data_IF_695960597907
#
_entry.id   IF_695960597907
#
_cell.length_a   1.000
_cell.length_b   1.000
_cell.length_c   1.000
_cell.angle_alpha   90.00
_cell.angle_beta   90.00
_cell.angle_gamma   90.00
#
_symmetry.space_group_name_H-M   'P 1'
#
loop_
_entity.id
_entity.type
_entity.pdbx_description
1 polymer ?
#
# COMPACT_ATOMS: atom_id res chain seq x y z
N UNK A 1 42.45 38.56 31.46
CA UNK A 1 43.30 39.49 31.92
C UNK A 1 42.52 40.76 32.32
N UNK A 2 43.07 41.20 33.50
CA UNK A 2 42.76 42.31 34.06
C UNK A 2 41.51 42.38 34.90
N UNK A 3 41.41 41.82 35.94
CA UNK A 3 42.02 43.05 37.78
C UNK A 3 41.90 44.39 37.71
N UNK A 4 41.63 44.51 38.73
CA UNK A 4 41.68 45.27 39.57
C UNK A 4 40.31 46.23 40.32
N UNK A 5 40.49 45.68 41.58
CA UNK A 5 41.05 45.81 43.22
C UNK A 5 40.89 47.60 43.61
N UNK A 6 40.22 47.47 45.02
CA UNK A 6 40.41 47.91 45.84
C UNK A 6 39.31 49.54 46.10
N UNK A 7 38.50 49.86 47.16
CA UNK A 7 39.19 50.53 47.83
C UNK A 7 37.86 50.66 49.17
N UNK A 8 38.44 50.09 50.97
CA UNK A 8 38.41 50.45 52.05
C UNK A 8 38.11 52.44 52.20
N UNK A 9 36.93 51.97 52.58
CA UNK A 9 36.45 53.68 53.47
C UNK A 9 35.35 52.90 54.99
N UNK A 10 36.01 53.04 55.92
CA UNK A 10 35.90 52.70 57.49
C UNK A 10 35.20 54.12 57.71
N UNK A 11 34.24 54.59 58.07
CA UNK A 11 33.70 55.18 59.07
C UNK A 11 32.36 55.39 59.91
N UNK A 12 32.53 54.97 61.14
CA UNK A 12 31.87 54.31 62.19
C UNK A 12 31.57 55.74 62.55
N UNK A 13 29.87 55.60 62.72
CA UNK A 13 29.37 57.06 63.55
C UNK A 13 28.17 56.01 63.85
N UNK A 14 27.86 55.80 65.39
CA UNK A 14 26.89 55.51 66.95
C UNK A 14 25.92 56.46 65.72
N UNK A 15 24.86 55.79 65.83
CA UNK A 15 23.47 56.28 66.99
C UNK A 15 22.22 55.73 66.57
N UNK A 16 21.83 55.27 68.22
CA UNK A 16 20.55 54.86 68.66
C UNK A 16 19.30 54.28 67.79
N UNK A 17 19.17 52.97 67.79
CA UNK A 17 17.87 52.46 67.13
C UNK A 17 17.09 52.51 68.25
N UNK A 18 15.79 53.08 67.99
CA UNK A 18 14.38 53.21 68.52
C UNK A 18 14.07 52.22 68.52
N UNK A 19 13.37 50.91 69.15
CA UNK A 19 12.50 49.56 68.87
C UNK A 19 11.39 49.79 68.85
N UNK A 20 10.67 50.70 68.32
CA UNK A 20 9.29 51.52 67.58
C UNK A 20 9.46 51.44 66.01
N UNK A 21 10.16 51.60 65.22
CA UNK A 21 10.10 51.48 63.64
C UNK A 21 10.34 50.17 63.12
N UNK A 22 10.57 48.98 64.07
CA UNK A 22 10.68 47.69 63.17
C UNK A 22 9.34 46.71 63.61
N UNK A 23 8.46 47.48 64.34
CA UNK A 23 7.30 46.58 64.32
C UNK A 23 5.88 47.63 63.01
N UNK A 24 6.29 48.17 62.85
CA UNK A 24 5.89 49.34 61.87
C UNK A 24 6.01 48.59 60.41
N UNK A 25 7.12 48.18 60.55
CA UNK A 25 7.67 47.63 58.84
C UNK A 25 7.77 46.40 59.04
N UNK A 26 7.30 45.48 59.81
CA UNK A 26 7.05 43.91 59.79
C UNK A 26 4.86 44.18 59.44
N UNK A 27 4.73 44.67 60.43
CA UNK A 27 2.89 44.83 59.69
C UNK A 27 2.65 45.59 58.52
N UNK A 28 3.48 46.30 58.05
CA UNK A 28 2.81 46.59 56.33
C UNK A 28 3.31 45.71 55.60
N UNK A 29 4.83 44.86 55.99
CA UNK A 29 5.17 43.75 55.00
C UNK A 29 4.18 42.57 54.95
N UNK A 30 3.37 42.06 56.61
CA UNK A 30 2.73 41.14 55.93
C UNK A 30 1.11 41.01 55.62
N UNK A 31 0.92 42.92 55.39
CA UNK A 31 -0.41 43.16 54.89
C UNK A 31 -0.16 43.28 53.39
N UNK A 32 1.08 43.23 52.95
CA UNK A 32 1.56 43.05 51.36
C UNK A 32 1.55 41.82 50.97
N UNK A 33 2.13 40.67 51.74
CA UNK A 33 2.10 39.22 51.62
C UNK A 33 0.83 38.85 51.49
N UNK A 34 -0.42 39.23 52.12
CA UNK A 34 -1.34 38.20 52.02
C UNK A 34 -2.44 38.52 50.65
N UNK A 35 -2.12 39.55 50.06
CA UNK A 35 -3.17 40.10 48.72
C UNK A 35 -2.85 39.06 47.49
N UNK A 36 -1.86 38.21 47.10
CA UNK A 36 -1.55 37.40 46.30
C UNK A 36 -2.18 36.24 45.76
N UNK A 37 -3.59 36.24 46.48
CA UNK A 37 -4.64 35.22 45.83
C UNK A 37 -4.12 35.04 44.18
N UNK A 38 -3.39 34.86 43.06
CA UNK A 38 -3.76 34.90 42.10
C UNK A 38 -5.30 34.81 41.27
N UNK A 39 -5.58 35.60 40.82
CA UNK A 39 -6.71 36.35 40.10
C UNK A 39 -6.56 34.55 38.94
N UNK A 40 -7.51 33.48 39.58
CA UNK A 40 -7.56 32.15 38.68
C UNK A 40 -8.06 32.86 37.54
N UNK A 41 -7.81 32.85 36.29
CA UNK A 41 -8.59 33.49 34.76
C UNK A 41 -8.55 32.08 34.54
N UNK A 42 -9.60 32.31 33.78
CA UNK A 42 -10.47 30.97 32.52
C UNK A 42 -9.17 30.43 32.19
N UNK A 43 -9.20 29.00 31.96
CA UNK A 43 -8.43 28.02 31.49
C UNK A 43 -9.35 26.96 30.90
N UNK A 44 -8.87 26.42 29.81
CA UNK A 44 -9.00 25.42 28.86
C UNK A 44 -7.97 24.22 29.04
N UNK A 45 -8.59 23.33 29.14
CA UNK A 45 -7.57 22.58 29.92
C UNK A 45 -8.06 21.21 28.52
N UNK A 46 -7.50 20.73 27.84
CA UNK A 46 -7.15 19.56 26.91
C UNK A 46 -6.34 18.62 27.28
N UNK A 47 -6.83 17.61 28.13
CA UNK A 47 -5.55 16.14 28.44
C UNK A 47 -5.16 14.93 27.40
N UNK A 48 -5.66 15.37 26.09
CA UNK A 48 -5.01 14.62 24.97
C UNK A 48 -4.03 15.23 24.48
N UNK A 49 -3.70 14.35 23.46
CA UNK A 49 -2.34 14.63 22.43
C UNK A 49 -2.84 15.97 21.42
N UNK A 50 -1.44 16.83 21.70
CA UNK A 50 -1.56 17.47 20.34
C UNK A 50 -1.91 17.25 18.71
N UNK A 51 -1.56 16.19 18.47
CA UNK A 51 -1.59 15.19 17.33
C UNK A 51 -2.09 14.07 17.74
N UNK A 52 -3.34 14.22 17.26
CA UNK A 52 -4.42 12.55 17.08
C UNK A 52 -4.43 12.16 15.70
N UNK A 53 -4.04 10.68 15.44
CA UNK A 53 -4.15 9.99 14.35
C UNK A 53 -5.51 9.16 14.96
N UNK A 54 -6.10 9.38 13.41
CA UNK A 54 -7.81 8.19 13.39
C UNK A 54 -7.52 7.60 12.03
N UNK A 55 -8.53 6.48 11.86
CA UNK A 55 -8.70 5.99 10.78
C UNK A 55 -9.66 6.13 9.94
N UNK A 56 -9.96 6.55 8.39
CA UNK A 56 -11.03 7.11 7.72
C UNK A 56 -12.10 5.96 8.09
N UNK A 57 -13.49 6.09 8.71
CA UNK A 57 -14.68 6.05 8.57
C UNK A 57 -14.90 5.86 10.40
N UNK A 58 -13.53 6.05 11.50
CA UNK A 58 -13.78 5.93 12.53
C UNK A 58 -14.92 7.47 12.98
N UNK A 59 -14.96 7.71 14.34
CA UNK A 59 -14.95 8.82 14.75
C UNK A 59 -13.87 9.18 16.02
N UNK A 60 -14.02 10.82 16.12
CA UNK A 60 -13.29 10.94 17.04
C UNK A 60 -13.88 12.06 17.85
N UNK A 61 -13.26 12.01 19.22
CA UNK A 61 -13.89 13.81 20.68
C UNK A 61 -12.50 13.87 20.44
N UNK A 62 -12.42 15.31 19.98
CA UNK A 62 -11.42 16.75 20.35
C UNK A 62 -11.58 17.41 21.56
N UNK A 63 -11.32 17.07 22.37
CA UNK A 63 -11.50 17.53 24.37
C UNK A 63 -10.68 18.80 24.23
N UNK A 64 -12.14 19.28 24.99
CA UNK A 64 -11.81 20.64 25.54
C UNK A 64 -12.69 20.86 26.95
N UNK A 65 -12.11 20.71 27.91
CA UNK A 65 -12.84 21.44 29.14
C UNK A 65 -12.15 22.53 29.18
N UNK A 66 -13.07 22.84 30.21
CA UNK A 66 -12.81 24.64 30.71
C UNK A 66 -13.13 24.69 32.24
N UNK A 67 -12.73 25.74 33.01
CA UNK A 67 -13.18 25.79 34.01
C UNK A 67 -12.95 27.55 34.18
N UNK A 68 -14.16 28.26 34.01
CA UNK A 68 -14.17 29.87 34.23
C UNK A 68 -13.12 30.27 35.69
N UNK A 69 -12.63 31.44 35.37
CA UNK A 69 -12.35 32.11 37.22
C UNK A 69 -13.32 32.80 37.38
N UNK A 70 -13.12 33.22 38.97
CA UNK A 70 -14.46 33.50 40.12
C UNK A 70 -14.74 34.98 39.35
N UNK A 71 -13.76 36.12 38.90
CA UNK A 71 -14.25 37.33 37.92
C UNK A 71 -14.72 36.67 36.86
N UNK A 72 -15.15 35.72 36.10
CA UNK A 72 -15.31 35.40 34.54
C UNK A 72 -16.97 35.62 34.72
N UNK A 73 -17.78 36.70 35.02
CA UNK A 73 -19.43 36.72 35.22
C UNK A 73 -20.12 36.80 33.85
N UNK A 74 -19.35 37.04 32.70
CA UNK A 74 -20.15 37.62 31.36
C UNK A 74 -20.81 36.53 30.95
N UNK A 75 -21.04 36.67 29.65
CA UNK A 75 -21.89 35.09 28.49
C UNK A 75 -20.79 34.75 28.59
N UNK A 76 -21.64 33.31 28.13
CA UNK A 76 -20.30 32.06 27.70
C UNK A 76 -20.75 32.01 26.24
N UNK A 77 -19.19 31.99 25.78
CA UNK A 77 -19.29 31.83 24.35
C UNK A 77 -17.89 30.79 24.25
N UNK A 78 -18.45 30.10 22.96
CA UNK A 78 -17.36 29.04 23.00
C UNK A 78 -17.36 28.93 21.33
N UNK A 79 -16.48 28.83 20.69
CA UNK A 79 -16.21 28.75 19.04
C UNK A 79 -14.92 27.60 18.78
N UNK A 80 -15.48 26.40 17.59
CA UNK A 80 -14.64 25.46 17.36
C UNK A 80 -14.61 26.40 15.81
N UNK A 81 -13.04 26.69 15.60
CA UNK A 81 -12.56 26.34 13.94
C UNK A 81 -11.52 25.71 13.48
N UNK A 82 -11.38 25.59 12.07
CA UNK A 82 -10.54 24.87 11.41
C UNK A 82 -9.19 26.28 11.14
N UNK A 83 -8.09 25.84 12.01
CA UNK A 83 -7.04 27.56 11.86
C UNK A 83 -6.63 26.78 10.15
N UNK A 84 -6.72 28.15 9.92
CA UNK A 84 -6.24 28.52 8.51
C UNK A 84 -4.67 28.03 8.21
N UNK A 85 -4.06 27.48 7.07
CA UNK A 85 -2.93 27.42 6.85
C UNK A 85 -1.75 28.83 6.91
N UNK A 86 -2.57 29.56 6.43
CA UNK A 86 -2.20 30.96 5.69
C UNK A 86 -3.23 32.03 7.05
N UNK A 87 -1.66 32.75 7.98
CA UNK A 87 -2.01 33.29 8.56
C UNK A 87 -2.37 34.80 8.15
N UNK A 88 -2.52 35.08 6.90
CA UNK A 88 -3.31 36.23 6.68
C UNK A 88 -4.82 35.88 5.87
N UNK A 89 -5.66 34.52 6.20
CA UNK A 89 -7.07 34.28 5.85
C UNK A 89 -7.93 33.40 7.47
N UNK A 90 -8.73 34.18 7.27
CA UNK A 90 -9.14 33.79 8.94
C UNK A 90 -9.65 32.42 9.13
N UNK A 91 -9.55 31.83 9.91
CA UNK A 91 -9.93 30.66 10.58
C UNK A 91 -11.54 30.43 10.24
N UNK A 92 -11.71 28.81 9.78
CA UNK A 92 -12.86 29.02 9.54
C UNK A 92 -13.50 28.13 10.33
N UNK A 93 -14.85 28.80 10.74
CA UNK A 93 -15.62 28.76 12.22
C UNK A 93 -16.50 27.12 11.56
N UNK A 94 -16.77 26.34 12.54
CA UNK A 94 -16.92 25.21 12.44
C UNK A 94 -18.53 25.07 13.33
N UNK A 95 -18.58 25.35 14.45
CA UNK A 95 -19.30 24.83 15.41
C UNK A 95 -19.48 26.20 16.98
N UNK A 96 -20.60 26.84 17.21
CA UNK A 96 -20.38 27.65 18.25
C UNK A 96 -21.48 27.63 19.10
N UNK A 97 -21.21 28.15 20.22
CA UNK A 97 -21.99 27.91 21.14
C UNK A 97 -22.73 29.67 22.14
N UNK A 98 -23.53 30.07 22.40
CA UNK A 98 -23.17 31.78 22.68
C UNK A 98 -24.79 31.71 22.99
N UNK A 99 -25.30 32.24 24.03
CA UNK A 99 -26.61 32.70 24.55
C UNK A 99 -27.24 31.04 24.46
N UNK A 100 -26.85 30.16 25.25
CA UNK A 100 -27.84 29.17 25.21
C UNK A 100 -28.13 28.55 24.25
N UNK A 101 -27.30 28.47 23.07
CA UNK A 101 -27.82 28.53 21.78
C UNK A 101 -26.77 27.80 21.09
N UNK A 102 -27.13 26.57 20.49
CA UNK A 102 -25.77 25.84 19.58
C UNK A 102 -25.69 26.30 18.07
N UNK A 103 -24.61 26.89 17.22
CA UNK A 103 -24.95 27.44 16.09
C UNK A 103 -23.96 26.82 15.57
N UNK A 104 -24.34 25.92 13.95
CA UNK A 104 -23.22 25.47 12.83
C UNK A 104 -23.08 26.78 11.84
N UNK A 105 -21.52 26.55 11.51
CA UNK A 105 -21.53 27.74 10.26
C UNK A 105 -20.92 26.59 9.23
N UNK A 106 -20.93 25.50 8.82
CA UNK A 106 -20.26 24.87 7.99
C UNK A 106 -20.95 23.95 7.20
N UNK A 107 -21.18 23.97 5.94
CA UNK A 107 -21.71 22.81 5.47
C UNK A 107 -21.42 22.03 5.26
N UNK A 108 -19.78 21.88 5.21
CA UNK A 108 -18.99 20.53 5.30
C UNK A 108 -19.66 19.90 6.93
N UNK A 109 -20.25 20.18 7.64
CA UNK A 109 -20.76 19.47 8.48
C UNK A 109 -21.62 18.41 8.11
N UNK A 110 -22.31 18.40 6.77
CA UNK A 110 -23.26 17.31 6.17
C UNK A 110 -22.88 16.05 5.89
N UNK A 111 -21.29 16.47 5.95
CA UNK A 111 -20.32 15.27 5.46
C UNK A 111 -19.91 14.35 7.09
N UNK A 112 -20.32 13.43 7.79
CA UNK A 112 -20.11 13.02 8.56
C UNK A 112 -20.43 14.27 9.85
N UNK A 113 -21.52 13.86 10.90
CA UNK A 113 -21.90 14.84 12.45
C UNK A 113 -21.01 15.39 12.60
N UNK A 114 -20.53 16.82 12.77
CA UNK A 114 -20.36 17.91 13.67
C UNK A 114 -21.10 18.34 14.73
N UNK A 115 -20.49 17.66 16.44
CA UNK A 115 -21.54 17.98 17.42
C UNK A 115 -20.42 18.34 18.81
N UNK A 116 -21.24 19.00 19.90
CA UNK A 116 -20.91 19.04 20.70
C UNK A 116 -21.01 17.47 21.06
N UNK A 117 -19.89 16.99 21.81
CA UNK A 117 -19.69 15.72 22.55
C UNK A 117 -20.88 15.56 23.78
N UNK A 118 -21.17 17.05 24.58
CA UNK A 118 -21.74 16.60 25.56
C UNK A 118 -23.36 17.99 25.32
N UNK A 119 -24.41 17.13 25.46
CA UNK A 119 -25.49 17.57 25.31
C UNK A 119 -25.38 19.28 25.54
N UNK A 120 -25.05 19.61 26.49
CA UNK A 120 -24.51 21.40 26.74
C UNK A 120 -23.37 21.54 27.14
N UNK A 121 -22.50 22.38 26.54
CA UNK A 121 -21.24 23.03 26.49
C UNK A 121 -21.14 23.75 27.81
N UNK A 122 -22.33 24.00 28.15
CA UNK A 122 -22.09 24.92 29.17
C UNK A 122 -21.54 24.38 30.44
N UNK A 123 -21.76 23.46 30.71
CA UNK A 123 -21.37 22.48 32.43
C UNK A 123 -19.47 22.13 31.96
N UNK A 124 -18.80 22.97 31.19
CA UNK A 124 -17.61 22.66 31.51
C UNK A 124 -16.71 21.92 30.36
N UNK A 125 -17.55 21.29 29.81
CA UNK A 125 -17.56 20.44 28.18
C UNK A 125 -17.51 21.17 27.12
N UNK A 126 -16.82 21.72 26.28
CA UNK A 126 -16.91 22.07 25.13
C UNK A 126 -16.34 20.73 23.69
N UNK A 127 -15.97 19.86 24.32
CA UNK A 127 -15.50 18.96 23.33
C UNK A 127 -16.49 18.28 22.02
N UNK A 128 -15.16 18.79 20.85
CA UNK A 128 -16.03 18.42 19.92
C UNK A 128 -15.96 17.04 19.36
N UNK A 129 -17.33 16.32 18.73
CA UNK A 129 -17.46 15.36 18.21
C UNK A 129 -17.58 15.29 16.47
N UNK A 130 -16.69 14.64 15.91
CA UNK A 130 -16.80 14.46 14.39
C UNK A 130 -16.98 12.67 14.07
N UNK A 131 -18.01 12.53 13.60
CA UNK A 131 -18.02 11.29 13.31
C UNK A 131 -18.17 11.16 11.75
N UNK A 132 -17.94 9.86 11.37
CA UNK A 132 -17.42 9.50 9.70
C UNK A 132 -16.16 10.22 9.36
N UNK A 133 -15.36 9.92 9.83
CA UNK A 133 -13.61 10.90 9.33
C UNK A 133 -13.43 10.00 7.78
N UNK A 134 -12.77 11.49 7.26
CA UNK A 134 -12.29 11.39 6.09
C UNK A 134 -11.20 12.23 5.58
N UNK A 135 -9.97 11.64 4.81
CA UNK A 135 -8.90 12.43 5.06
C UNK A 135 -9.07 13.79 4.93
N UNK A 136 -10.10 14.29 4.29
CA UNK A 136 -10.65 15.94 4.28
C UNK A 136 -10.80 16.63 5.54
N UNK A 137 -10.82 15.55 6.75
CA UNK A 137 -10.93 16.37 8.06
C UNK A 137 -9.54 16.68 8.69
N UNK A 138 -8.87 16.11 8.18
CA UNK A 138 -6.97 15.99 8.62
C UNK A 138 -7.02 17.64 8.76
N UNK A 139 -7.24 18.90 9.98
CA UNK A 139 -6.44 19.54 9.75
C UNK A 139 -5.98 20.10 11.56
N UNK A 140 -5.90 21.21 11.56
CA UNK A 140 -5.66 21.60 13.11
C UNK A 140 -6.98 22.62 13.35
N UNK A 141 -7.52 21.82 14.71
CA UNK A 141 -8.48 22.74 15.49
C UNK A 141 -8.27 23.65 16.28
N UNK A 142 -8.84 24.63 16.53
CA UNK A 142 -9.13 24.93 17.75
C UNK A 142 -10.32 24.90 18.25
N UNK A 143 -10.01 25.34 19.81
CA UNK A 143 -11.45 25.47 20.75
C UNK A 143 -11.35 26.53 21.31
N UNK A 144 -11.83 27.77 21.46
CA UNK A 144 -11.76 28.78 21.96
C UNK A 144 -12.91 28.68 22.89
N UNK A 145 -12.64 29.31 24.44
CA UNK A 145 -13.37 29.55 25.57
C UNK A 145 -13.83 31.11 25.62
N UNK A 146 -14.49 31.60 26.21
CA UNK A 146 -14.59 33.15 26.74
C UNK A 146 -15.44 33.41 27.57
N UNK A 147 -15.45 33.98 28.67
CA UNK A 147 -16.81 34.37 29.66
C UNK A 147 -15.95 35.70 29.70
N UNK A 148 -16.28 36.97 29.77
CA UNK A 148 -15.48 38.28 29.96
C UNK A 148 -15.68 38.24 31.52
N UNK A 149 -14.28 38.63 31.76
CA UNK A 149 -12.57 39.33 30.89
C UNK A 149 -12.47 37.90 30.73
N UNK A 150 -12.14 36.75 31.06
CA UNK A 150 -11.75 35.56 30.74
C UNK A 150 -11.71 35.26 29.30
N UNK A 151 -10.61 34.76 28.73
CA UNK A 151 -10.63 34.22 27.68
C UNK A 151 -9.35 33.11 27.19
N UNK A 152 -9.36 31.73 26.71
CA UNK A 152 -8.32 30.52 26.85
C UNK A 152 -8.84 30.08 25.70
N UNK A 153 -7.95 29.13 24.77
CA UNK A 153 -8.15 29.06 23.85
C UNK A 153 -6.99 27.23 23.61
N UNK A 154 -7.80 26.66 22.98
CA UNK A 154 -6.73 24.90 22.77
C UNK A 154 -6.48 24.91 21.15
N UNK A 155 -5.46 24.61 20.82
CA UNK A 155 -4.93 23.70 19.40
C UNK A 155 -4.95 22.20 19.33
N UNK A 156 -5.19 21.51 18.54
CA UNK A 156 -5.34 20.15 18.36
C UNK A 156 -5.12 20.12 17.30
N UNK A 157 -4.07 18.98 16.75
CA UNK A 157 -4.24 18.46 14.92
C UNK A 157 -4.43 17.43 14.61
N UNK A 158 -5.89 17.06 14.30
CA UNK A 158 -6.06 15.81 13.96
C UNK A 158 -5.65 14.98 11.93
N UNK A 159 -5.03 14.38 12.04
CA UNK A 159 -4.39 13.42 10.97
C UNK A 159 -5.20 12.30 11.03
N UNK A 160 -6.36 12.18 9.67
CA UNK A 160 -7.28 11.33 9.55
C UNK A 160 -6.31 10.77 8.04
N UNK A 161 -6.71 9.29 8.70
CA UNK A 161 -5.65 8.18 8.29
C UNK A 161 -6.16 6.74 7.27
N UNK A 162 -6.18 6.78 5.98
CA UNK A 162 -6.72 5.32 5.62
C UNK A 162 -5.72 4.49 6.05
N UNK A 163 -6.64 3.06 6.39
CA UNK A 163 -5.83 2.03 6.76
C UNK A 163 -4.77 1.10 5.87
N UNK A 164 -4.09 0.61 5.55
CA UNK A 164 -3.25 -0.26 4.60
C UNK A 164 -4.45 -1.38 4.26
N UNK A 165 -4.68 -1.59 3.32
CA UNK A 165 -5.42 -2.76 2.45
C UNK A 165 -4.51 -4.36 2.70
N UNK A 166 -5.47 -5.38 2.84
CA UNK A 166 -4.64 -6.54 2.86
C UNK A 166 -4.02 -6.70 1.72
N UNK A 167 -2.29 -6.29 1.79
CA UNK A 167 -1.48 -6.92 0.81
C UNK A 167 -1.68 -7.99 0.05
N UNK A 168 -0.76 -7.96 -1.22
CA UNK A 168 -0.50 -8.97 -1.84
C UNK A 168 1.23 -9.46 -1.84
N UNK A 169 1.02 -10.74 -1.83
CA UNK A 169 2.58 -10.88 -1.82
C UNK A 169 2.51 -11.92 -2.66
N UNK A 170 3.99 -12.05 -3.49
CA UNK A 170 4.54 -12.95 -4.58
C UNK A 170 5.80 -12.71 -4.20
N UNK A 171 6.44 -13.96 -5.09
CA UNK A 171 8.17 -14.26 -5.18
C UNK A 171 8.31 -13.59 -6.06
N UNK A 172 10.06 -13.09 -6.33
CA UNK A 172 10.68 -13.61 -8.05
C UNK A 172 12.06 -14.19 -7.70
N UNK A 173 11.76 -14.57 -8.80
CA UNK A 173 12.60 -15.70 -9.02
C UNK A 173 12.93 -17.00 -8.72
N UNK A 174 13.69 -18.19 -8.98
CA UNK A 174 13.31 -19.26 -8.99
C UNK A 174 13.77 -20.19 -8.06
N UNK A 175 12.42 -20.86 -7.29
CA UNK A 175 12.79 -21.58 -6.07
C UNK A 175 14.26 -22.45 -6.19
N UNK A 176 15.15 -22.67 -6.83
CA UNK A 176 16.05 -23.77 -7.01
C UNK A 176 17.50 -23.25 -5.53
N UNK A 177 17.89 -23.87 -5.34
CA UNK A 177 19.14 -24.40 -4.07
C UNK A 177 19.92 -23.22 -4.92
N UNK A 178 20.32 -22.28 -4.55
CA UNK A 178 21.95 -21.68 -4.83
C UNK A 178 21.24 -20.19 -5.81
N UNK A 179 20.07 -20.57 -6.12
CA UNK A 179 19.28 -19.10 -6.74
C UNK A 179 19.01 -18.13 -5.81
N UNK A 180 18.99 -17.08 -6.13
CA UNK A 180 18.72 -15.36 -5.50
C UNK A 180 17.27 -15.79 -5.85
N UNK A 181 16.46 -15.27 -4.76
CA UNK A 181 15.32 -15.17 -4.67
C UNK A 181 14.62 -14.04 -4.19
N UNK A 182 13.61 -12.91 -4.01
CA UNK A 182 13.03 -12.46 -3.42
C UNK A 182 11.21 -12.71 -3.37
N UNK A 183 11.27 -12.64 -1.88
CA UNK A 183 9.39 -12.37 -1.57
C UNK A 183 9.54 -10.81 -1.42
N UNK A 184 8.27 -10.49 -1.83
CA UNK A 184 7.59 -9.06 -2.25
C UNK A 184 6.24 -9.03 -1.60
N UNK A 185 5.90 -7.88 -0.95
CA UNK A 185 4.56 -7.15 -0.23
C UNK A 185 3.96 -6.13 -0.72
N UNK A 186 3.19 -6.10 -1.28
CA UNK A 186 2.71 -4.52 -1.52
C UNK A 186 0.70 -4.41 -0.78
N UNK A 187 1.05 -3.44 -0.38
CA UNK A 187 -0.78 -2.83 0.04
C UNK A 187 -1.01 -1.72 -1.55
N UNK A 188 -2.48 -1.78 -2.29
CA UNK A 188 -2.80 -1.58 -2.96
C UNK A 188 -3.31 0.20 -2.15
N UNK A 189 -3.75 0.19 -1.13
CA UNK A 189 -4.81 1.47 -0.70
C UNK A 189 -3.21 1.48 1.27
N UNK A 190 -4.12 2.51 1.63
CA UNK A 190 -3.10 3.06 2.84
C UNK A 190 -2.09 4.07 2.81
N UNK A 191 -2.57 5.31 3.99
CA UNK A 191 -1.92 6.30 3.83
C UNK A 191 -0.39 6.21 4.42
N UNK A 192 0.40 6.80 3.61
CA UNK A 192 1.70 6.59 4.06
C UNK A 192 2.07 7.25 5.41
N UNK A 193 3.21 7.18 5.79
CA UNK A 193 3.93 6.13 5.61
C UNK A 193 3.83 4.61 6.13
N UNK A 194 4.00 3.60 4.93
CA UNK A 194 3.92 2.10 4.75
C UNK A 194 5.07 1.78 5.79
N UNK A 195 4.87 0.53 6.65
CA UNK A 195 5.98 -0.07 7.26
C UNK A 195 5.52 -1.41 6.63
N UNK A 196 6.54 -2.18 6.18
CA UNK A 196 6.53 -3.64 5.23
C UNK A 196 7.76 -4.64 6.93
N UNK A 197 7.26 -5.41 7.08
CA UNK A 197 8.10 -6.20 8.48
C UNK A 197 7.70 -7.67 8.34
N UNK A 198 8.75 -7.91 7.41
CA UNK A 198 8.82 -9.67 7.21
C UNK A 198 9.25 -11.11 8.72
N UNK A 199 8.17 -11.49 8.82
CA UNK A 199 8.18 -12.60 9.96
C UNK A 199 8.26 -14.31 9.22
N UNK A 200 9.45 -15.10 9.69
CA UNK A 200 8.81 -16.67 9.67
C UNK A 200 7.89 -17.09 10.14
N UNK A 201 7.04 -17.53 9.62
CA UNK A 201 5.67 -18.74 11.19
C UNK A 201 6.09 -19.63 11.42
N UNK A 202 7.00 -20.06 10.41
CA UNK A 202 7.52 -21.83 11.29
C UNK A 202 8.57 -21.09 11.87
N UNK A 203 9.08 -22.22 12.71
CA UNK A 203 10.25 -21.83 13.95
C UNK A 203 11.24 -21.79 13.83
N UNK A 204 11.48 -20.36 14.12
CA UNK A 204 12.94 -19.70 14.29
C UNK A 204 12.84 -18.05 13.55
N UNK A 205 13.83 -17.32 13.86
CA UNK A 205 14.02 -15.73 13.23
C UNK A 205 13.99 -16.43 12.05
N UNK A 206 14.11 -14.98 11.11
CA UNK A 206 14.39 -14.95 9.66
C UNK A 206 16.25 -14.91 9.10
N UNK A 207 16.39 -16.07 8.75
CA UNK A 207 17.69 -16.26 8.14
C UNK A 207 18.32 -14.97 8.18
N UNK A 208 19.84 -15.02 8.58
CA UNK A 208 20.65 -14.10 8.86
C UNK A 208 20.93 -13.04 7.27
N UNK A 209 21.54 -14.31 6.08
CA UNK A 209 21.72 -14.10 5.04
C UNK A 209 20.16 -13.31 4.63
N UNK A 210 19.40 -12.84 5.06
CA UNK A 210 17.89 -12.51 4.27
C UNK A 210 18.04 -10.98 4.16
N UNK A 211 17.97 -10.15 3.30
CA UNK A 211 18.13 -8.56 3.45
C UNK A 211 16.41 -8.35 3.41
N UNK A 212 15.88 -7.56 4.54
CA UNK A 212 14.64 -7.06 4.27
C UNK A 212 14.79 -5.39 4.54
N UNK A 213 14.13 -4.87 3.56
CA UNK A 213 13.52 -3.39 3.06
C UNK A 213 12.02 -3.00 3.35
N UNK A 214 12.26 -1.94 4.91
CA UNK A 214 10.63 -1.80 5.36
C UNK A 214 9.81 -0.82 4.73
N UNK A 215 10.62 -0.36 3.32
CA UNK A 215 9.79 0.76 2.79
C UNK A 215 9.77 -0.06 1.51
N UNK A 216 10.38 -0.91 1.00
CA UNK A 216 9.65 -1.34 -0.16
C UNK A 216 8.88 -2.42 -0.02
N UNK A 217 9.05 -3.40 0.74
CA UNK A 217 8.49 -4.53 1.12
C UNK A 217 8.79 -5.71 0.46
N UNK A 218 10.12 -6.00 0.47
CA UNK A 218 10.87 -6.57 -0.37
C UNK A 218 12.00 -7.47 0.89
N UNK A 219 11.96 -8.75 0.77
CA UNK A 219 13.03 -9.98 1.23
C UNK A 219 13.41 -10.81 0.28
N UNK A 220 14.86 -10.23 0.38
CA UNK A 220 15.64 -10.88 -0.49
C UNK A 220 16.52 -11.94 -0.33
N UNK A 221 16.64 -13.07 -0.61
CA UNK A 221 17.73 -14.01 -0.51
C UNK A 221 18.69 -14.13 -1.09
N UNK A 222 19.71 -14.26 -0.63
CA UNK A 222 20.98 -14.81 -1.85
C UNK A 222 21.31 -15.80 -1.50
N UNK A 223 21.36 -17.07 -2.78
CA UNK A 223 21.95 -18.36 -2.44
C UNK A 223 20.75 -19.28 -1.87
N UNK A 224 19.88 -19.37 -2.38
CA UNK A 224 18.34 -19.99 -1.60
C UNK A 224 19.02 -21.46 -0.96
N UNK A 225 18.68 -21.59 0.52
CA UNK A 225 19.11 -22.91 1.00
C UNK A 225 17.95 -23.65 1.40
N UNK A 226 18.29 -25.12 1.43
CA UNK A 226 16.80 -25.62 2.04
C UNK A 226 16.13 -25.48 3.15
N UNK A 227 16.95 -24.56 4.25
CA UNK A 227 16.76 -24.36 5.79
C UNK A 227 15.96 -22.83 5.54
N UNK A 228 16.26 -22.09 3.99
CA UNK A 228 15.32 -21.09 4.24
C UNK A 228 13.91 -21.12 3.64
N UNK A 229 13.42 -22.33 3.35
CA UNK A 229 12.00 -22.81 3.09
C UNK A 229 10.86 -23.08 4.03
N UNK A 230 9.56 -22.57 3.71
CA UNK A 230 8.81 -22.19 5.00
C UNK A 230 8.19 -21.30 4.62
N UNK A 231 6.92 -20.88 5.67
CA UNK A 231 6.04 -19.91 6.09
C UNK A 231 6.38 -18.34 6.06
N UNK A 232 6.74 -17.40 5.05
CA UNK A 232 6.93 -16.21 5.18
C UNK A 232 5.11 -15.51 5.79
N UNK A 233 5.27 -14.63 6.19
CA UNK A 233 4.01 -13.81 6.74
C UNK A 233 4.64 -12.27 6.35
N UNK A 234 3.82 -11.40 5.60
CA UNK A 234 4.47 -10.07 5.37
C UNK A 234 3.30 -8.90 6.26
N UNK A 235 3.77 -8.45 7.25
CA UNK A 235 2.73 -7.33 7.81
C UNK A 235 3.11 -5.35 7.24
N UNK A 236 2.30 -5.26 6.78
CA UNK A 236 1.66 -4.10 6.28
C UNK A 236 1.47 -2.86 7.59
N UNK A 237 1.90 -1.56 8.13
CA UNK A 237 1.36 -1.48 8.96
C UNK A 237 1.33 0.41 8.60
N UNK A 238 0.27 0.96 9.41
CA UNK A 238 0.74 2.70 9.32
C UNK A 238 0.80 2.74 10.69
N UNK A 239 0.04 4.13 11.75
CA UNK A 239 -0.31 4.42 12.30
C UNK A 239 -1.66 4.17 12.93
N UNK A 240 -2.67 4.05 12.25
CA UNK A 240 -3.77 3.79 12.28
C UNK A 240 -4.50 2.27 11.67
N UNK A 241 -3.42 1.52 11.50
CA UNK A 241 -3.87 0.01 11.28
C UNK A 241 -2.65 -1.34 10.75
N UNK A 242 -2.78 -2.42 10.88
CA UNK A 242 -2.12 -3.28 10.36
C UNK A 242 -2.55 -4.13 9.28
N UNK A 243 -2.54 -5.09 8.46
CA UNK A 243 -2.71 -5.96 7.69
C UNK A 243 -1.83 -7.23 7.48
N UNK A 244 -2.00 -8.44 6.90
CA UNK A 244 -0.95 -9.20 6.76
C UNK A 244 -1.22 -10.05 5.40
N UNK A 245 0.27 -10.93 5.03
CA UNK A 245 -0.06 -11.81 3.99
C UNK A 245 0.51 -12.68 4.03
N UNK A 246 0.58 -13.77 3.60
CA UNK A 246 1.21 -15.43 4.06
C UNK A 246 1.87 -15.65 2.24
N UNK A 247 3.56 -16.07 2.33
CA UNK A 247 3.56 -16.73 1.17
C UNK A 247 4.17 -17.83 1.84
N UNK A 248 4.32 -19.18 0.91
CA UNK A 248 5.55 -20.10 0.98
C UNK A 248 6.35 -20.22 -0.24
N UNK A 249 8.00 -20.15 0.61
CA UNK A 249 9.07 -20.52 -0.02
C UNK A 249 9.25 -22.24 -0.16
N UNK A 250 9.60 -22.08 -1.22
CA UNK A 250 9.94 -23.27 -1.43
C UNK A 250 11.21 -23.69 -1.85
N UNK A 251 12.13 -24.61 -1.37
CA UNK A 251 13.79 -24.48 -1.85
C UNK A 251 13.69 -26.00 -2.71
N UNK A 252 13.87 -26.29 -3.99
CA UNK A 252 14.31 -27.40 -4.37
C UNK A 252 15.11 -27.56 -5.21
N UNK A 253 16.09 -28.44 -5.44
CA UNK A 253 17.03 -29.41 -5.88
C UNK A 253 17.20 -28.29 -7.20
N UNK A 254 18.14 -27.89 -8.22
CA UNK A 254 17.81 -28.33 -9.53
C UNK A 254 18.13 -29.26 -10.22
N UNK A 255 17.42 -29.34 -11.71
CA UNK A 255 17.24 -30.61 -11.87
C UNK A 255 18.65 -31.06 -12.62
N UNK A 256 18.79 -32.24 -12.41
CA UNK A 256 20.13 -33.01 -12.56
C UNK A 256 20.38 -32.76 -14.45
N UNK A 257 21.38 -31.70 -14.92
CA UNK A 257 21.40 -31.63 -16.72
C UNK A 257 22.34 -32.49 -17.34
N UNK A 258 23.11 -33.11 -15.81
CA UNK A 258 24.13 -33.97 -16.34
C UNK A 258 23.18 -35.61 -17.00
N UNK A 259 21.77 -36.00 -16.21
CA UNK A 259 21.07 -36.77 -16.61
C UNK A 259 20.85 -36.74 -18.41
N UNK A 260 20.16 -35.60 -18.53
CA UNK A 260 19.63 -35.17 -19.32
C UNK A 260 20.98 -35.00 -20.86
N UNK A 261 21.87 -34.30 -20.11
CA UNK A 261 23.45 -34.28 -21.50
C UNK A 261 23.50 -35.52 -21.49
N UNK A 262 23.93 -36.36 -20.67
CA UNK A 262 24.05 -37.77 -21.03
C UNK A 262 23.01 -38.86 -21.48
N UNK A 263 22.04 -38.71 -21.17
CA UNK A 263 21.11 -39.56 -22.11
C UNK A 263 20.47 -39.37 -23.71
N UNK A 264 21.23 -37.55 -23.81
CA UNK A 264 20.84 -37.10 -25.13
C UNK A 264 21.78 -37.37 -26.29
N UNK A 265 23.31 -37.67 -25.27
CA UNK A 265 24.30 -37.99 -25.90
C UNK A 265 23.99 -39.85 -26.44
N UNK A 266 24.19 -40.39 -25.67
CA UNK A 266 23.80 -41.82 -25.36
C UNK A 266 22.53 -42.22 -26.54
N UNK A 267 21.39 -41.15 -26.64
CA UNK A 267 20.15 -41.99 -27.79
C UNK A 267 20.77 -41.24 -28.62
N UNK A 268 21.56 -40.11 -29.28
CA UNK A 268 21.69 -39.98 -30.38
C UNK A 268 23.00 -41.19 -31.22
N UNK A 269 23.78 -41.46 -30.31
CA UNK A 269 24.72 -42.63 -30.48
C UNK A 269 23.81 -43.57 -30.53
N UNK A 270 22.83 -44.08 -30.51
CA UNK A 270 22.02 -45.63 -30.41
C UNK A 270 21.32 -45.01 -31.96
N UNK A 271 20.98 -44.11 -32.25
CA UNK A 271 19.88 -43.50 -33.53
C UNK A 271 20.91 -43.72 -34.49
N UNK A 272 21.84 -43.03 -34.26
CA UNK A 272 22.77 -43.44 -35.53
C UNK A 272 23.60 -44.58 -35.70
N UNK A 273 24.25 -45.82 -34.57
CA UNK A 273 23.57 -47.14 -34.74
C UNK A 273 22.70 -47.69 -35.68
N UNK A 274 21.71 -47.64 -34.81
CA UNK A 274 20.66 -48.40 -35.68
C UNK A 274 20.64 -47.37 -37.40
N UNK A 275 20.89 -46.53 -37.64
CA UNK A 275 21.21 -45.78 -39.17
C UNK A 275 21.91 -46.61 -39.76
N UNK A 276 23.33 -46.89 -39.00
CA UNK A 276 24.64 -47.36 -39.49
C UNK A 276 23.97 -49.03 -40.35
N UNK A 277 23.38 -49.48 -39.37
CA UNK A 277 23.26 -50.74 -39.68
C UNK A 277 22.16 -51.08 -40.20
N UNK A 278 20.42 -50.47 -40.04
CA UNK A 278 19.87 -49.82 -41.67
C UNK A 278 20.34 -49.99 -43.01
N UNK A 279 21.25 -49.10 -43.23
CA UNK A 279 22.19 -49.09 -44.45
C UNK A 279 23.01 -50.07 -44.63
N UNK A 280 24.01 -50.91 -43.50
CA UNK A 280 24.38 -52.09 -44.24
C UNK A 280 23.18 -53.17 -44.28
N UNK A 281 22.39 -53.38 -44.14
CA UNK A 281 21.27 -54.35 -44.41
C UNK A 281 20.67 -53.65 -45.42
N UNK A 282 20.44 -52.57 -45.98
CA UNK A 282 19.48 -51.98 -47.55
C UNK A 282 21.28 -52.58 -48.12
N UNK A 283 22.26 -52.28 -48.47
CA UNK A 283 23.38 -52.21 -48.91
C UNK A 283 23.26 -54.23 -49.28
N UNK A 284 23.75 -54.93 -48.69
CA UNK A 284 23.29 -56.29 -48.66
C UNK A 284 22.01 -57.13 -49.10
N UNK A 285 21.07 -56.10 -49.31
CA UNK A 285 19.70 -56.70 -50.01
C UNK A 285 19.63 -56.17 -51.55
N UNK A 286 20.41 -54.76 -51.70
CA UNK A 286 20.59 -54.43 -52.80
C UNK A 286 21.71 -55.34 -53.68
N UNK A 287 22.49 -55.56 -53.10
CA UNK A 287 24.07 -56.84 -53.58
C UNK A 287 23.52 -58.13 -53.65
N UNK A 288 22.71 -58.83 -52.73
CA UNK A 288 21.83 -60.14 -53.20
C UNK A 288 21.06 -59.69 -54.28
N UNK A 289 19.92 -59.03 -54.29
CA UNK A 289 19.08 -58.57 -55.74
C UNK A 289 19.82 -58.02 -56.98
N UNK A 290 20.86 -57.91 -56.88
CA UNK A 290 22.11 -57.94 -58.42
C UNK A 290 22.42 -59.11 -58.45
N UNK A 291 22.70 -60.49 -57.63
CA UNK A 291 23.21 -61.60 -57.98
C UNK A 291 22.18 -62.71 -58.65
N UNK A 292 20.85 -62.31 -57.93
CA UNK A 292 19.83 -63.26 -58.66
C UNK A 292 19.38 -62.68 -60.01
N UNK A 293 19.87 -61.48 -60.27
CA UNK A 293 19.41 -61.03 -61.78
C UNK A 293 20.29 -61.64 -62.91
N UNK A 294 21.56 -61.72 -62.36
CA UNK A 294 22.49 -62.41 -63.36
C UNK A 294 22.38 -63.98 -63.29
N UNK A 295 21.42 -64.73 -63.15
CA UNK A 295 21.25 -65.93 -63.06
C UNK A 295 20.41 -66.13 -63.94
N UNK A 296 18.93 -65.21 -64.10
CA UNK A 296 17.84 -65.33 -65.12
C UNK A 296 18.20 -65.22 -66.39
N UNK A 297 19.63 -64.95 -67.08
CA UNK A 297 19.06 -64.40 -68.51
C UNK A 297 20.44 -65.63 -69.44
N UNK A 298 20.01 -66.67 -69.10
CA UNK A 298 20.73 -67.54 -69.92
C UNK A 298 19.87 -68.71 -69.99
N UNK A 299 18.55 -68.98 -71.11
CA UNK A 299 17.57 -69.80 -71.43
C UNK A 299 17.27 -69.46 -72.69
N UNK A 300 17.78 -70.47 -73.50
CA UNK A 300 17.32 -70.29 -74.52
C UNK A 300 16.11 -70.46 -75.19
N UNK A 301 15.80 -69.93 -75.83
CA UNK A 301 14.40 -70.00 -76.46
C UNK A 301 14.42 -70.84 -77.33
N UNK A 302 13.51 -72.19 -77.92
CA UNK A 302 13.19 -72.80 -79.32
C UNK A 302 11.92 -72.04 -79.70
N UNK A 303 11.91 -71.95 -81.41
CA UNK A 303 10.58 -71.82 -81.37
C UNK A 303 9.20 -72.20 -81.37
N UNK A 304 8.06 -71.97 -81.54
CA UNK A 304 7.03 -72.60 -82.50
C UNK A 304 5.86 -71.15 -83.11
N UNK A 305 5.95 -71.51 -84.25
CA UNK A 305 4.66 -70.57 -84.83
C UNK A 305 3.12 -70.56 -84.34
N UNK A 306 2.47 -69.44 -85.03
CA UNK A 306 1.20 -69.19 -84.39
C UNK A 306 -0.40 -70.10 -85.43
N UNK A 307 -1.32 -69.81 -84.77
CA UNK A 307 -2.44 -69.59 -85.36
C UNK A 307 -3.48 -68.30 -84.63
N UNK A 308 -4.03 -67.94 -85.68
CA UNK A 308 -5.19 -67.03 -86.00
C UNK A 308 -5.99 -66.83 -84.51
N UNK A 309 -6.52 -65.26 -85.00
CA UNK A 309 -7.74 -64.90 -85.01
C UNK A 309 -9.08 -65.46 -84.50
N UNK A 310 -9.77 -63.96 -83.59
CA UNK A 310 -10.88 -63.70 -83.89
C UNK A 310 -11.07 -62.98 -82.80
N UNK A 311 -11.86 -61.55 -83.85
CA UNK A 311 -12.16 -60.51 -82.85
C UNK A 311 -13.79 -61.15 -82.11
N UNK A 312 -14.22 -60.15 -81.35
CA UNK A 312 -15.26 -59.95 -80.85
C UNK A 312 -15.06 -58.33 -80.28
N UNK A 313 -15.71 -57.57 -80.85
CA UNK A 313 -16.37 -56.15 -80.08
C UNK A 313 -17.37 -56.29 -79.18
N UNK A 314 -17.20 -55.50 -77.82
CA UNK A 314 -18.30 -54.56 -77.03
C UNK A 314 -18.36 -54.22 -75.94
N UNK A 315 -18.15 -52.77 -75.88
CA UNK A 315 -19.24 -51.82 -75.14
C UNK A 315 -19.17 -51.69 -73.36
N UNK A 316 -18.53 -50.36 -73.37
CA UNK A 316 -19.30 -49.74 -72.45
C UNK A 316 -19.98 -49.84 -70.97
N UNK A 317 -19.40 -48.98 -70.33
CA UNK A 317 -19.96 -48.84 -68.95
C UNK A 317 -18.86 -48.21 -67.97
N UNK A 318 -19.36 -46.83 -68.10
CA UNK A 318 -18.96 -45.44 -67.04
C UNK A 318 -20.00 -45.74 -65.68
N UNK A 319 -19.00 -45.63 -64.83
CA UNK A 319 -19.64 -45.44 -63.68
C UNK A 319 -18.42 -44.90 -62.71
N UNK A 320 -18.08 -43.36 -62.16
CA UNK A 320 -17.69 -42.84 -61.27
C UNK A 320 -18.41 -43.11 -60.27
N UNK A 321 -17.10 -43.18 -59.23
CA UNK A 321 -17.23 -42.89 -57.71
C UNK A 321 -16.26 -41.91 -57.17
N UNK A 322 -16.21 -41.37 -56.20
CA UNK A 322 -15.12 -40.80 -55.49
C UNK A 322 -14.55 -41.50 -54.39
N UNK A 323 -13.75 -41.01 -53.20
CA UNK A 323 -13.06 -41.80 -52.52
C UNK A 323 -13.83 -41.35 -50.90
N UNK A 324 -13.95 -42.38 -50.15
CA UNK A 324 -14.54 -41.96 -48.94
C UNK A 324 -13.61 -41.32 -47.48
N UNK A 325 -14.10 -40.27 -47.35
CA UNK A 325 -14.06 -39.51 -46.19
C UNK A 325 -13.55 -40.55 -44.80
N UNK A 326 -12.86 -40.11 -43.94
CA UNK A 326 -12.38 -40.32 -42.75
C UNK A 326 -13.25 -39.51 -41.33
N UNK A 327 -13.65 -39.92 -40.36
CA UNK A 327 -14.49 -39.36 -39.38
C UNK A 327 -13.77 -38.33 -38.39
N UNK A 328 -13.79 -37.91 -38.10
CA UNK A 328 -13.29 -36.85 -37.16
C UNK A 328 -13.68 -37.06 -35.84
N UNK A 329 -13.81 -37.69 -34.75
CA UNK A 329 -14.48 -37.71 -33.45
C UNK A 329 -14.28 -36.45 -32.56
N UNK A 330 -15.46 -35.73 -32.43
CA UNK A 330 -15.83 -34.46 -31.37
C UNK A 330 -15.11 -34.87 -30.00
N UNK A 331 -14.47 -34.06 -29.49
CA UNK A 331 -14.66 -33.79 -27.71
C UNK A 331 -15.53 -32.69 -27.54
N UNK A 332 -15.93 -32.86 -26.88
CA UNK A 332 -17.14 -31.91 -26.05
C UNK A 332 -16.06 -30.53 -25.13
N UNK A 333 -16.44 -29.36 -25.18
CA UNK A 333 -16.53 -28.61 -24.83
C UNK A 333 -18.25 -27.94 -23.80
N UNK A 334 -18.62 -28.05 -23.15
CA UNK A 334 -19.03 -27.33 -22.65
C UNK A 334 -19.06 -25.80 -21.86
N UNK A 335 -19.83 -25.25 -22.06
CA UNK A 335 -20.35 -23.68 -21.08
C UNK A 335 -19.47 -22.49 -21.72
N UNK A 336 -20.24 -21.26 -22.72
CA UNK A 336 -20.05 -20.11 -22.42
C UNK A 336 -21.75 -19.29 -22.32
N UNK A 337 -21.57 -18.74 -21.41
CA UNK A 337 -22.74 -17.89 -20.82
C UNK A 337 -22.49 -16.33 -22.12
N UNK A 338 -24.00 -15.98 -22.55
CA UNK A 338 -23.50 -14.43 -23.57
C UNK A 338 -23.67 -13.71 -22.98
N UNK A 339 -22.75 -12.68 -23.93
CA UNK A 339 -23.10 -11.10 -23.53
C UNK A 339 -23.62 -10.75 -24.54
N UNK A 340 -24.97 -9.95 -24.12
CA UNK A 340 -25.78 -9.44 -24.37
C UNK A 340 -25.09 -7.77 -25.31
N UNK A 341 -25.65 -7.78 -26.86
CA UNK A 341 -25.35 -6.82 -27.74
C UNK A 341 -26.91 -5.88 -27.29
N UNK A 342 -25.84 -4.23 -27.01
CA UNK A 342 -26.75 -3.14 -26.83
C UNK A 342 -26.34 -2.33 -28.03
N UNK A 343 -26.16 -2.23 -29.09
CA UNK A 343 -26.45 -0.89 -30.19
C UNK A 343 -26.80 -0.02 -29.60
N UNK A 344 -25.81 1.34 -29.62
CA UNK A 344 -26.41 2.88 -29.87
C UNK A 344 -25.34 3.94 -30.88
N UNK A 345 -26.10 3.92 -31.89
CA UNK A 345 -25.56 5.06 -33.10
C UNK A 345 -24.95 6.50 -32.44
N UNK A 346 -23.66 6.84 -33.24
CA UNK A 346 -22.88 7.83 -33.54
C UNK A 346 -24.44 8.94 -33.83
N UNK A 347 -23.74 10.30 -33.73
CA UNK A 347 -23.74 11.47 -34.86
C UNK A 347 -22.78 12.32 -34.62
N UNK A 348 -22.15 12.38 -35.74
CA UNK A 348 -20.91 13.79 -35.66
C UNK A 348 -21.59 14.76 -35.92
N UNK A 349 -21.40 15.79 -35.09
CA UNK A 349 -20.58 17.32 -36.27
C UNK A 349 -19.97 18.31 -35.15
N UNK A 350 -18.97 18.93 -35.67
CA UNK A 350 -18.33 20.34 -35.73
C UNK A 350 -17.97 21.15 -34.57
N UNK A 351 -16.58 21.12 -34.61
CA UNK A 351 -15.67 22.11 -34.71
C UNK A 351 -16.12 23.20 -33.50
N UNK A 352 -15.51 23.73 -32.30
CA UNK A 352 -15.35 25.23 -31.80
C UNK A 352 -13.83 25.20 -31.28
N UNK A 353 -12.42 26.08 -31.25
CA UNK A 353 -11.13 25.79 -30.35
C UNK A 353 -11.44 25.88 -29.62
N UNK A 354 -10.58 25.78 -28.70
CA UNK A 354 -10.68 26.23 -27.07
C UNK A 354 -8.45 25.91 -26.77
N UNK A 355 -7.52 26.66 -26.66
CA UNK A 355 -6.47 26.90 -26.50
C UNK A 355 -5.94 25.96 -25.20
N UNK A 356 -5.34 25.01 -24.67
CA UNK A 356 -4.93 24.12 -23.95
C UNK A 356 -4.32 25.01 -22.61
N UNK A 357 -5.33 24.74 -21.88
CA UNK A 357 -4.72 25.30 -20.31
C UNK A 357 -3.69 24.79 -19.69
N UNK A 358 -2.40 25.29 -19.49
CA UNK A 358 -1.15 24.55 -19.18
C UNK A 358 -1.50 23.70 -17.73
N UNK A 359 -2.15 22.49 -17.42
CA UNK A 359 -2.03 21.99 -15.97
C UNK A 359 -0.31 22.11 -15.34
N UNK A 360 -0.24 23.00 -14.70
CA UNK A 360 1.03 22.79 -13.84
C UNK A 360 1.06 21.60 -13.10
N UNK A 361 2.06 20.58 -13.11
CA UNK A 361 1.66 19.48 -12.15
C UNK A 361 2.16 20.30 -10.51
N UNK A 362 1.46 20.00 -10.08
CA UNK A 362 1.95 19.94 -8.21
C UNK A 362 3.08 19.19 -8.10
N UNK A 363 4.23 19.95 -7.58
CA UNK A 363 5.38 19.88 -6.65
C UNK A 363 5.66 19.02 -6.14
N UNK A 364 5.87 17.88 -5.68
CA UNK A 364 5.61 17.40 -4.34
C UNK A 364 6.79 17.60 -3.46
N UNK A 365 6.58 18.24 -2.19
CA UNK A 365 7.43 18.61 -1.32
C UNK A 365 7.39 17.50 -0.59
N UNK A 366 8.80 16.68 -0.86
CA UNK A 366 9.12 15.83 0.17
C UNK A 366 9.58 15.93 1.71
N UNK A 367 9.63 17.39 2.30
CA UNK A 367 10.17 17.39 3.65
C UNK A 367 8.80 17.54 4.62
N UNK A 368 7.96 17.65 3.82
CA UNK A 368 6.51 18.54 4.67
C UNK A 368 5.17 17.01 4.65
N UNK A 369 5.02 16.66 3.89
CA UNK A 369 3.94 15.57 3.50
C UNK A 369 3.13 15.66 3.45
N UNK A 370 3.00 16.56 2.01
CA UNK A 370 1.82 16.96 1.52
C UNK A 370 1.93 17.85 0.38
N UNK A 371 1.22 17.91 -0.36
CA UNK A 371 1.52 18.65 -1.87
C UNK A 371 0.72 20.12 -1.99
N UNK A 372 1.37 20.54 -2.40
CA UNK A 372 1.17 22.39 -2.27
C UNK A 372 0.58 22.47 -3.84
#
# INVERSE_FOLDING_TARGET
MLRRSCAHGRMSLGLGWKPSSLLCWLSTAALVSSGMEGAIAMKVTSTGLQTIHKAAGDSVILNCSYTPGPLDTGELDIEWSVVSPDSTQKDQMLLSYASSTQYQHDDRSTVGGLSFASGDPSNGDASLLIEQLSPAHTSTYQCKVKKSPGVDMQKTSLVVMVKPSVPKCWLRGEELIGEDVSLHCQSAKGSTPLKYTWRRESVGPIPAAAMQNSVTGELRFSNLSQSFAGIYLCEVNNAVGAQRCRINLKASKPPNRAGVIVGTFVGSLLLIFILLVFIVLLYWKLRNGRYNEKEFSNEIREDALPPDRRSVSLRSGRTSRGPPSVPYSEVYAEDAIPFDEGSACFPSSSSHGHTPVKHTALEYNSKYGYAV
#
